data_IF_650552425544
#
_entry.id   IF_650552425544
#
_cell.length_a   1.000
_cell.length_b   1.000
_cell.length_c   1.000
_cell.angle_alpha   90.00
_cell.angle_beta   90.00
_cell.angle_gamma   90.00
#
_symmetry.space_group_name_H-M   'P 1'
#
loop_
_entity.id
_entity.type
_entity.pdbx_description
1 polymer ?
#
# COMPACT_ATOMS: atom_id res chain seq x y z
N UNK A 1 -5.54 23.78 -15.05
CA UNK A 1 -6.23 24.16 -13.88
C UNK A 1 -6.78 25.59 -13.75
N UNK A 2 -7.27 26.33 -13.37
CA UNK A 2 -8.16 27.56 -12.67
C UNK A 2 -8.50 27.47 -11.16
N UNK A 3 -7.88 28.59 -10.45
CA UNK A 3 -8.21 28.79 -8.98
C UNK A 3 -9.19 30.05 -9.01
N UNK A 4 -10.53 29.91 -8.73
CA UNK A 4 -11.51 30.47 -7.87
C UNK A 4 -11.68 30.61 -6.38
N UNK A 5 -10.96 31.52 -5.62
CA UNK A 5 -11.33 31.95 -4.29
C UNK A 5 -10.63 30.16 -3.35
N UNK A 6 -11.48 29.47 -2.93
CA UNK A 6 -10.90 27.91 -2.43
C UNK A 6 -11.33 27.19 -2.99
N UNK A 7 -11.21 27.30 -4.95
CA UNK A 7 -11.85 26.16 -5.24
C UNK A 7 -10.58 26.25 -6.46
N UNK A 8 -10.52 24.91 -7.43
CA UNK A 8 -9.79 24.63 -8.42
C UNK A 8 -10.20 23.87 -9.14
N UNK A 9 -10.32 24.35 -10.49
CA UNK A 9 -11.25 23.79 -11.70
C UNK A 9 -10.17 23.56 -12.54
N UNK A 10 -10.31 22.53 -14.06
CA UNK A 10 -9.69 21.77 -14.79
C UNK A 10 -8.50 21.09 -14.64
N UNK A 11 -8.42 19.85 -13.26
CA UNK A 11 -7.23 19.65 -13.13
C UNK A 11 -7.72 18.48 -13.61
N UNK A 12 -6.14 17.92 -14.12
CA UNK A 12 -5.98 16.79 -14.95
C UNK A 12 -5.46 15.30 -13.98
N UNK A 13 -6.31 14.36 -13.83
CA UNK A 13 -5.69 13.49 -13.07
C UNK A 13 -4.95 12.03 -14.28
N UNK A 14 -4.23 11.37 -14.60
CA UNK A 14 -3.96 10.51 -15.20
C UNK A 14 -4.15 8.70 -13.97
N UNK A 15 -4.92 8.24 -14.71
CA UNK A 15 -5.18 7.00 -13.70
C UNK A 15 -4.36 5.86 -14.29
N UNK A 16 -3.30 5.16 -14.23
CA UNK A 16 -3.00 3.99 -14.58
C UNK A 16 -3.36 2.77 -13.89
N UNK A 17 -3.84 2.07 -14.18
CA UNK A 17 -4.86 0.84 -13.53
C UNK A 17 -5.96 1.18 -13.28
N UNK A 18 -6.59 2.35 -14.28
CA UNK A 18 -8.15 3.14 -14.79
C UNK A 18 -9.19 2.14 -14.90
N UNK A 19 -9.40 0.70 -15.35
CA UNK A 19 -9.84 -0.49 -15.06
C UNK A 19 -10.49 -1.42 -13.99
N UNK A 20 -9.84 -0.88 -12.95
CA UNK A 20 -9.64 -1.48 -11.79
C UNK A 20 -11.17 -1.33 -11.26
N UNK A 21 -11.40 -2.68 -10.79
CA UNK A 21 -12.86 -2.99 -10.24
C UNK A 21 -12.74 -2.86 -8.80
N UNK A 22 -12.78 -1.64 -8.30
CA UNK A 22 -12.43 -1.08 -6.79
C UNK A 22 -11.48 0.12 -6.44
N UNK A 23 -10.34 -0.15 -6.47
CA UNK A 23 -9.69 1.15 -6.23
C UNK A 23 -10.28 2.49 -7.64
N UNK A 24 -10.26 2.26 -8.23
CA UNK A 24 -11.19 3.18 -9.72
C UNK A 24 -12.22 3.82 -9.14
N UNK A 25 -13.06 2.51 -8.55
CA UNK A 25 -14.58 3.13 -7.76
C UNK A 25 -14.04 3.87 -6.63
N UNK A 26 -13.36 3.95 -5.68
CA UNK A 26 -13.20 4.14 -4.43
C UNK A 26 -13.10 5.73 -4.93
N UNK A 27 -11.77 5.64 -5.49
CA UNK A 27 -11.12 7.12 -6.08
C UNK A 27 -12.33 8.29 -6.74
N UNK A 28 -13.31 7.38 -7.70
CA UNK A 28 -14.48 8.17 -8.08
C UNK A 28 -15.34 8.59 -7.30
N UNK A 29 -15.68 7.98 -5.75
CA UNK A 29 -16.69 8.31 -4.72
C UNK A 29 -15.58 9.60 -4.06
N UNK A 30 -14.59 9.51 -3.95
CA UNK A 30 -13.38 10.37 -2.60
C UNK A 30 -13.62 11.70 -3.88
N UNK A 31 -13.38 11.84 -5.30
CA UNK A 31 -13.42 12.60 -6.17
C UNK A 31 -14.83 13.53 -6.16
N UNK A 32 -15.93 12.70 -6.04
CA UNK A 32 -17.14 12.96 -6.18
C UNK A 32 -17.59 13.68 -4.96
N UNK A 33 -17.30 13.37 -3.66
CA UNK A 33 -17.14 14.45 -2.34
C UNK A 33 -16.47 15.45 -2.25
N UNK A 34 -15.83 15.58 -3.01
CA UNK A 34 -14.65 16.97 -2.51
C UNK A 34 -15.16 17.99 -3.28
N UNK A 35 -15.83 19.10 -2.73
CA UNK A 35 -16.60 20.29 -3.33
C UNK A 35 -15.64 21.56 -3.81
N UNK A 36 -14.05 21.23 -3.92
CA UNK A 36 -13.11 22.44 -3.14
C UNK A 36 -12.82 22.08 -5.14
N UNK A 37 -12.55 20.59 -5.83
CA UNK A 37 -11.86 20.62 -7.36
C UNK A 37 -12.88 19.76 -8.00
N UNK A 38 -12.30 20.22 -9.25
CA UNK A 38 -13.21 19.29 -10.50
C UNK A 38 -12.32 19.26 -11.69
N UNK A 39 -12.52 18.96 -12.81
CA UNK A 39 -11.75 18.22 -13.80
C UNK A 39 -11.76 16.82 -14.67
N UNK A 40 -11.22 16.50 -15.41
CA UNK A 40 -10.78 15.07 -16.28
C UNK A 40 -10.33 14.19 -15.47
N UNK A 41 -10.34 12.87 -15.66
CA UNK A 41 -9.37 12.15 -15.14
C UNK A 41 -9.21 11.12 -16.40
N UNK A 42 -8.40 10.71 -16.89
CA UNK A 42 -7.62 9.51 -18.05
C UNK A 42 -7.43 8.33 -17.43
N UNK A 43 -8.43 7.55 -18.03
CA UNK A 43 -8.35 5.98 -17.58
C UNK A 43 -7.51 5.45 -18.22
N UNK A 44 -6.33 5.03 -17.71
CA UNK A 44 -5.42 3.83 -18.75
C UNK A 44 -5.22 2.17 -18.20
N UNK A 45 -5.79 1.77 -18.70
CA UNK A 45 -5.89 0.21 -18.25
C UNK A 45 -5.22 -0.65 -19.40
N UNK A 46 -4.48 -1.71 -19.43
CA UNK A 46 -3.89 -2.95 -20.46
C UNK A 46 -5.46 -3.48 -20.98
N UNK A 47 -6.47 -3.86 -19.59
CA UNK A 47 -7.64 -4.06 -19.97
C UNK A 47 -8.82 -2.92 -20.56
N UNK A 48 -8.69 -2.27 -21.45
CA UNK A 48 -9.43 -1.31 -22.15
C UNK A 48 -10.94 -1.21 -21.98
N UNK A 49 -11.21 -2.67 -22.36
CA UNK A 49 -13.30 -2.61 -21.55
C UNK A 49 -13.22 -2.20 -20.28
N UNK A 50 -12.64 -2.60 -19.90
CA UNK A 50 -12.51 -2.09 -18.28
C UNK A 50 -12.71 -0.70 -17.77
N UNK A 51 -11.54 -0.23 -18.28
CA UNK A 51 -11.54 1.44 -18.70
C UNK A 51 -12.52 1.98 -18.87
N UNK A 52 -12.84 1.58 -20.28
CA UNK A 52 -13.99 1.87 -21.10
C UNK A 52 -15.25 2.06 -20.01
N UNK A 53 -15.63 0.80 -19.54
CA UNK A 53 -16.94 0.48 -18.55
C UNK A 53 -16.24 1.31 -17.24
N UNK A 54 -15.30 1.95 -16.54
CA UNK A 54 -15.17 2.51 -15.49
C UNK A 54 -15.75 4.37 -16.14
N UNK A 55 -15.10 4.71 -17.45
CA UNK A 55 -15.49 6.09 -17.69
C UNK A 55 -17.29 6.14 -17.74
N UNK A 56 -18.33 5.49 -18.02
CA UNK A 56 -19.63 5.29 -18.43
C UNK A 56 -19.69 5.29 -16.57
N UNK A 57 -19.34 4.40 -15.57
CA UNK A 57 -19.89 4.51 -14.33
C UNK A 57 -19.22 5.77 -13.62
N UNK A 58 -18.09 5.93 -14.28
CA UNK A 58 -17.39 7.49 -13.44
C UNK A 58 -18.12 9.11 -13.85
N UNK A 59 -18.54 8.76 -15.30
CA UNK A 59 -19.60 10.18 -15.51
C UNK A 59 -20.94 9.77 -15.33
N UNK A 60 -21.31 9.02 -15.28
CA UNK A 60 -22.79 8.56 -13.86
C UNK A 60 -22.96 9.32 -12.58
N UNK A 61 -21.76 9.30 -12.40
CA UNK A 61 -21.34 9.71 -10.58
C UNK A 61 -22.19 11.21 -10.34
N UNK A 62 -21.63 11.87 -11.71
CA UNK A 62 -21.96 13.60 -11.63
C UNK A 62 -23.45 13.70 -11.52
N UNK A 63 -24.60 12.50 -11.73
CA UNK A 63 -25.74 12.96 -12.06
C UNK A 63 -26.09 12.55 -10.11
N UNK A 64 -25.50 12.14 -9.03
CA UNK A 64 -25.75 11.98 -8.12
C UNK A 64 -26.30 12.72 -7.11
N UNK A 65 -27.24 13.24 -6.24
CA UNK A 65 -27.54 14.06 -5.14
C UNK A 65 -26.85 14.48 -4.14
N UNK A 66 -25.63 13.06 -3.80
CA UNK A 66 -24.41 13.08 -3.30
C UNK A 66 -23.34 14.04 -3.55
N UNK A 67 -23.04 13.63 -5.34
CA UNK A 67 -22.37 14.59 -5.50
C UNK A 67 -22.20 16.26 -5.56
N UNK A 68 -20.71 16.61 -5.16
CA UNK A 68 -20.05 17.87 -4.66
C UNK A 68 -19.50 18.55 -5.65
N UNK A 69 -18.91 17.50 -6.44
CA UNK A 69 -17.91 18.25 -7.65
C UNK A 69 -18.51 17.44 -9.26
N UNK A 70 -17.97 17.52 -10.23
CA UNK A 70 -17.91 17.10 -11.69
C UNK A 70 -16.70 16.89 -11.52
N UNK A 71 -16.43 15.76 -12.52
CA UNK A 71 -15.24 15.22 -12.71
C UNK A 71 -15.90 14.21 -14.12
N UNK A 72 -15.23 14.60 -15.59
CA UNK A 72 -15.28 14.03 -17.04
C UNK A 72 -13.97 13.12 -16.61
N UNK A 73 -14.50 11.41 -16.67
CA UNK A 73 -13.81 10.26 -17.09
C UNK A 73 -13.66 9.97 -18.74
N UNK A 74 -12.58 9.67 -18.69
CA UNK A 74 -12.40 8.85 -20.49
C UNK A 74 -11.38 7.94 -20.54
N UNK A 75 -11.82 7.25 -21.02
CA UNK A 75 -10.65 5.88 -21.36
C UNK A 75 -9.82 6.24 -22.40
N UNK A 76 -8.55 6.36 -22.01
CA UNK A 76 -7.61 6.61 -22.78
C UNK A 76 -6.68 5.29 -23.90
N UNK A 77 -6.37 5.90 -25.03
CA UNK A 77 -6.21 4.94 -25.97
C UNK A 77 -4.59 4.43 -25.76
N UNK A 78 -3.80 5.68 -24.59
CA UNK A 78 -2.04 4.93 -24.95
C UNK A 78 -1.90 5.30 -23.06
N UNK A 79 -0.48 5.15 -22.67
CA UNK A 79 -0.32 5.36 -21.48
C UNK A 79 0.14 6.60 -21.97
N UNK A 80 0.72 7.40 -23.53
CA UNK A 80 1.03 8.41 -22.91
C UNK A 80 -0.12 9.85 -23.34
N UNK A 81 -1.37 9.32 -24.09
CA UNK A 81 -2.59 10.02 -24.30
C UNK A 81 -2.80 10.25 -22.87
N UNK A 82 -2.80 9.43 -21.91
CA UNK A 82 -3.39 9.48 -20.50
C UNK A 82 -2.86 10.09 -19.75
N UNK A 83 -1.27 10.29 -19.88
CA UNK A 83 -0.72 10.92 -18.91
C UNK A 83 -0.12 12.41 -19.53
N UNK A 84 -0.50 13.36 -20.75
CA UNK A 84 -0.45 14.23 -21.82
C UNK A 84 -0.95 15.12 -20.68
N UNK A 85 -0.10 16.13 -20.46
CA UNK A 85 -0.71 16.98 -19.60
C UNK A 85 -1.06 17.00 -18.21
N UNK A 86 -1.42 15.70 -17.46
CA UNK A 86 -1.62 15.19 -16.41
C UNK A 86 -0.90 16.61 -15.10
N UNK A 87 -1.71 16.74 -13.95
CA UNK A 87 -1.52 17.67 -12.73
C UNK A 87 -1.07 16.30 -11.97
N UNK A 88 -1.68 15.35 -11.74
CA UNK A 88 -1.50 14.29 -11.06
C UNK A 88 -1.42 12.87 -11.87
N UNK A 89 -0.82 11.81 -11.21
CA UNK A 89 -0.84 10.65 -11.92
C UNK A 89 -0.72 9.45 -10.50
N UNK A 90 -2.14 8.84 -10.79
CA UNK A 90 -2.54 7.82 -9.46
C UNK A 90 -1.78 6.22 -10.15
N UNK A 91 -1.25 5.10 -9.78
CA UNK A 91 -1.10 4.55 -9.88
C UNK A 91 -1.05 3.28 -9.35
N UNK A 92 -2.30 2.16 -9.30
CA UNK A 92 -2.96 1.27 -8.75
C UNK A 92 -3.05 0.03 -9.53
N UNK A 93 -2.13 -0.67 -10.16
CA UNK A 93 -2.21 -1.89 -10.79
C UNK A 93 -2.00 -3.24 -9.60
N UNK A 94 -2.62 -4.05 -10.62
CA UNK A 94 -2.11 -5.42 -9.96
C UNK A 94 -0.74 -6.31 -11.11
N UNK A 95 0.47 -6.14 -10.62
CA UNK A 95 1.58 -6.98 -11.87
C UNK A 95 1.55 -8.31 -11.62
N UNK A 96 1.08 -8.25 -13.01
CA UNK A 96 0.75 -9.70 -13.45
C UNK A 96 -1.03 -10.41 -13.35
N UNK A 97 -1.10 -11.72 -13.06
CA UNK A 97 -2.91 -12.21 -12.86
C UNK A 97 -2.94 -12.88 -11.73
N UNK A 98 -3.83 -13.16 -10.97
CA UNK A 98 -3.85 -13.97 -9.77
C UNK A 98 -3.54 -15.42 -9.98
N UNK A 99 -2.91 -16.00 -11.03
CA UNK A 99 -2.41 -16.99 -11.47
C UNK A 99 -0.84 -16.97 -11.09
N UNK A 100 -0.13 -15.59 -11.39
CA UNK A 100 1.09 -15.03 -10.90
C UNK A 100 1.08 -15.18 -9.23
N UNK A 101 0.13 -14.73 -8.71
CA UNK A 101 0.13 -14.65 -7.54
C UNK A 101 -0.04 -15.75 -6.60
N UNK A 102 -0.84 -16.54 -7.15
CA UNK A 102 -1.22 -17.97 -6.70
C UNK A 102 0.67 -19.04 -6.45
N UNK A 103 1.22 -18.24 -7.46
CA UNK A 103 2.59 -18.78 -7.32
C UNK A 103 3.34 -17.94 -5.81
N UNK A 104 3.15 -17.25 -6.00
CA UNK A 104 3.89 -15.99 -5.37
C UNK A 104 3.01 -16.46 -3.86
N UNK A 105 2.59 -16.55 -3.28
CA UNK A 105 1.72 -17.07 -2.05
C UNK A 105 1.90 -18.90 -1.84
N UNK A 106 1.60 -19.71 -2.85
CA UNK A 106 1.14 -20.97 -2.40
C UNK A 106 2.27 -21.64 -2.70
N UNK A 107 3.56 -21.33 -4.10
CA UNK A 107 4.20 -22.52 -4.01
C UNK A 107 5.84 -22.24 -2.94
N UNK A 108 5.43 -21.65 -2.00
CA UNK A 108 6.08 -21.94 -0.96
C UNK A 108 6.04 -22.57 0.03
N UNK A 109 4.75 -22.96 0.14
CA UNK A 109 4.08 -23.81 1.26
C UNK A 109 4.62 -25.27 0.83
N UNK A 110 5.01 -25.61 0.28
CA UNK A 110 5.55 -26.98 -0.37
C UNK A 110 6.61 -27.48 0.44
N UNK A 111 7.68 -25.75 0.60
CA UNK A 111 8.48 -26.03 1.44
C UNK A 111 8.32 -25.44 2.97
N UNK A 112 6.90 -25.42 3.59
CA UNK A 112 6.62 -25.01 4.76
C UNK A 112 6.66 -23.58 5.16
N UNK A 113 6.84 -22.50 4.07
CA UNK A 113 7.01 -21.13 4.29
C UNK A 113 6.04 -20.69 3.69
N UNK A 114 4.87 -20.23 4.49
CA UNK A 114 3.54 -19.20 4.82
C UNK A 114 3.74 -17.71 4.68
N UNK A 115 3.02 -17.36 3.76
CA UNK A 115 2.48 -16.11 3.21
C UNK A 115 1.13 -15.52 3.70
N UNK A 116 0.47 -14.99 4.01
CA UNK A 116 -0.86 -14.22 4.25
C UNK A 116 -0.96 -13.44 3.54
N UNK A 117 0.10 -12.94 2.89
CA UNK A 117 -0.60 -11.57 1.69
C UNK A 117 0.51 -11.89 0.76
N UNK A 118 1.92 -12.13 0.60
CA UNK A 118 3.12 -12.22 -0.30
C UNK A 118 2.72 -11.13 -1.19
N UNK A 119 2.75 -10.12 -1.11
CA UNK A 119 2.72 -9.03 -2.04
C UNK A 119 3.66 -8.01 -1.97
N UNK A 120 4.75 -8.05 -0.40
CA UNK A 120 5.61 -6.79 -0.34
C UNK A 120 6.97 -7.19 0.39
N UNK A 121 6.89 -8.54 0.51
CA UNK A 121 8.27 -8.68 1.18
C UNK A 121 8.17 -10.70 1.34
N UNK A 122 9.07 -11.03 1.39
CA UNK A 122 9.29 -13.16 1.26
C UNK A 122 9.41 -13.68 -0.04
N UNK A 123 9.04 -14.71 -0.06
CA UNK A 123 9.13 -15.32 -1.56
C UNK A 123 8.64 -14.79 -2.28
N UNK A 124 7.02 -14.49 -1.96
CA UNK A 124 6.01 -13.92 -3.27
C UNK A 124 6.37 -12.35 -3.30
N UNK A 125 6.67 -11.74 -2.14
CA UNK A 125 7.29 -10.12 -2.46
C UNK A 125 8.32 -9.86 -3.76
N UNK A 126 9.39 -10.43 -3.68
CA UNK A 126 10.42 -11.00 -4.19
C UNK A 126 9.84 -10.88 -5.89
N UNK A 127 9.36 -11.77 -6.32
CA UNK A 127 8.95 -12.36 -7.58
C UNK A 127 7.76 -11.35 -8.01
N UNK A 128 6.95 -11.13 -7.01
CA UNK A 128 6.02 -9.69 -7.61
C UNK A 128 6.63 -8.42 -7.63
N UNK A 129 8.13 -7.80 -6.98
CA UNK A 129 8.72 -7.12 -7.25
C UNK A 129 9.57 -7.47 -8.44
N UNK A 130 10.16 -8.30 -9.14
CA UNK A 130 10.06 -8.48 -10.24
C UNK A 130 9.53 -8.22 -11.45
N UNK A 131 8.28 -8.59 -11.19
CA UNK A 131 7.76 -7.88 -12.67
C UNK A 131 7.07 -6.61 -12.16
N UNK A 132 7.09 -6.19 -11.27
CA UNK A 132 6.65 -4.57 -11.05
C UNK A 132 7.65 -3.95 -11.54
N UNK A 133 8.81 -4.17 -11.19
CA UNK A 133 9.80 -3.26 -10.89
C UNK A 133 10.13 -2.64 -12.96
N UNK A 134 9.76 -3.55 -13.65
CA UNK A 134 10.19 -3.24 -14.86
C UNK A 134 9.09 -2.13 -15.72
N UNK A 135 7.98 -2.61 -15.12
CA UNK A 135 6.55 -1.60 -15.36
C UNK A 135 6.79 -0.30 -14.95
N UNK A 136 6.91 -0.28 -13.55
CA UNK A 136 7.34 1.56 -13.22
C UNK A 136 7.97 1.89 -13.89
N UNK A 137 9.19 1.44 -14.08
CA UNK A 137 10.90 2.20 -15.13
C UNK A 137 9.73 2.38 -16.17
N UNK A 138 9.12 1.67 -16.87
CA UNK A 138 8.29 1.75 -18.10
C UNK A 138 7.58 3.45 -17.52
N UNK A 139 6.87 3.60 -16.60
CA UNK A 139 5.98 4.54 -16.28
C UNK A 139 6.67 5.54 -15.75
N UNK A 140 8.11 5.70 -14.98
CA UNK A 140 8.59 6.64 -14.92
C UNK A 140 8.97 7.14 -16.06
N UNK A 141 9.50 6.69 -17.09
CA UNK A 141 9.84 7.15 -18.59
C UNK A 141 8.84 7.92 -19.33
N UNK A 142 7.92 7.17 -19.21
CA UNK A 142 6.48 8.17 -20.00
C UNK A 142 5.87 9.45 -19.05
N UNK A 143 6.11 9.47 -17.61
CA UNK A 143 5.78 10.29 -17.00
C UNK A 143 6.61 11.51 -17.48
N UNK A 144 7.97 11.02 -16.86
CA UNK A 144 8.87 12.14 -17.82
C UNK A 144 8.71 12.90 -18.61
N UNK A 145 8.23 12.12 -20.22
CA UNK A 145 8.09 12.57 -21.06
C UNK A 145 7.11 13.34 -21.52
N UNK A 146 5.60 13.16 -20.60
CA UNK A 146 4.54 13.67 -20.92
C UNK A 146 4.19 14.89 -19.69
N UNK A 147 4.58 14.10 -18.49
CA UNK A 147 3.82 14.67 -17.45
C UNK A 147 4.66 15.28 -16.22
N UNK A 148 6.52 15.52 -16.95
CA UNK A 148 7.57 16.07 -15.52
C UNK A 148 7.51 16.85 -14.06
N UNK A 149 6.11 17.81 -14.40
CA UNK A 149 5.80 18.20 -12.95
C UNK A 149 4.70 17.60 -12.64
N UNK A 150 4.01 16.35 -12.76
CA UNK A 150 2.86 15.87 -12.21
C UNK A 150 3.07 15.62 -10.71
N UNK A 151 2.14 15.44 -9.69
CA UNK A 151 2.35 14.73 -8.49
C UNK A 151 2.37 13.01 -8.86
N UNK A 152 2.85 12.09 -8.14
CA UNK A 152 2.57 10.56 -8.72
C UNK A 152 2.24 10.18 -7.12
N UNK A 153 1.28 9.56 -7.27
CA UNK A 153 0.40 8.81 -6.05
C UNK A 153 0.25 7.26 -6.27
N UNK A 154 1.37 6.24 -5.77
CA UNK A 154 1.26 4.98 -5.79
C UNK A 154 0.84 4.33 -4.80
N UNK A 155 -0.30 3.75 -5.21
CA UNK A 155 -0.82 2.59 -4.44
C UNK A 155 -0.56 1.46 -4.94
N UNK A 156 0.31 0.68 -5.79
CA UNK A 156 0.66 -0.34 -6.08
C UNK A 156 1.71 -0.63 -5.04
N UNK A 157 1.78 -2.23 -4.39
CA UNK A 157 2.70 -3.11 -4.28
C UNK A 157 3.57 -3.91 -4.82
N UNK A 158 5.11 -4.38 -4.32
CA UNK A 158 5.60 -3.98 -3.42
C UNK A 158 6.37 -2.25 -3.45
N UNK A 159 5.51 -1.04 -2.26
CA UNK A 159 5.08 0.07 -2.74
C UNK A 159 6.63 0.63 -2.22
N UNK A 160 7.60 0.20 -1.26
CA UNK A 160 8.87 0.80 -1.29
C UNK A 160 9.69 0.47 -2.47
N UNK A 161 9.75 -0.78 -3.09
CA UNK A 161 9.96 -0.59 -4.65
C UNK A 161 9.55 0.05 -5.56
N UNK A 162 8.26 0.07 -5.80
CA UNK A 162 7.37 0.95 -6.81
C UNK A 162 8.37 2.40 -6.10
N UNK A 163 7.97 2.90 -5.78
CA UNK A 163 8.74 4.16 -5.47
C UNK A 163 10.35 4.20 -5.68
N UNK A 164 10.77 3.76 -4.96
CA UNK A 164 12.45 3.77 -4.96
C UNK A 164 12.10 3.43 -6.95
N UNK A 165 11.80 2.50 -7.87
CA UNK A 165 11.94 2.96 -9.00
C UNK A 165 11.62 4.20 -9.86
N UNK A 166 10.72 4.68 -9.21
CA UNK A 166 10.31 5.51 -9.88
C UNK A 166 11.47 7.00 -10.05
N UNK A 167 11.89 7.08 -8.57
CA UNK A 167 12.87 7.97 -8.28
C UNK A 167 14.51 7.69 -9.07
N UNK A 168 14.68 6.40 -9.43
CA UNK A 168 16.02 5.67 -9.97
C UNK A 168 15.82 5.93 -11.39
N UNK A 169 14.48 6.16 -11.88
CA UNK A 169 14.62 6.38 -13.64
C UNK A 169 14.36 7.68 -13.77
N UNK A 170 13.45 8.87 -12.93
CA UNK A 170 13.40 10.02 -13.14
C UNK A 170 13.57 10.57 -11.48
N UNK A 171 15.33 10.76 -11.38
CA UNK A 171 15.00 11.53 -10.40
C UNK A 171 14.45 12.63 -9.79
N UNK A 172 13.81 13.57 -10.28
CA UNK A 172 13.13 14.84 -10.16
C UNK A 172 11.48 14.67 -10.25
N UNK A 173 11.10 13.62 -10.10
CA UNK A 173 9.98 12.62 -10.49
C UNK A 173 9.31 13.26 -8.41
N UNK A 174 8.43 14.16 -8.32
CA UNK A 174 7.38 14.48 -7.57
C UNK A 174 6.52 13.03 -7.32
N UNK A 175 7.10 12.43 -6.45
CA UNK A 175 6.17 11.11 -6.56
C UNK A 175 6.01 10.43 -4.51
N UNK A 176 4.76 9.76 -4.67
CA UNK A 176 5.07 9.39 -2.91
C UNK A 176 4.11 8.21 -3.09
N UNK A 177 4.28 7.14 -2.32
CA UNK A 177 3.35 5.75 -1.57
C UNK A 177 2.56 6.77 -0.74
N UNK A 178 1.05 5.89 -0.77
CA UNK A 178 0.05 6.17 -0.45
C UNK A 178 0.07 4.61 0.50
N UNK A 179 -0.21 4.65 1.73
CA UNK A 179 -0.69 3.08 2.44
C UNK A 179 -1.94 3.54 3.52
N UNK A 180 -2.57 2.35 4.41
CA UNK A 180 -3.83 3.01 5.13
C UNK A 180 -3.71 1.83 6.54
N UNK A 181 -2.40 1.22 6.15
CA UNK A 181 -1.77 -0.09 7.54
C UNK A 181 -1.59 1.03 8.52
N UNK A 182 -1.02 1.68 8.58
CA UNK A 182 -0.75 2.96 9.78
C UNK A 182 -2.20 2.97 10.26
N UNK A 183 -3.28 3.66 9.64
CA UNK A 183 -4.39 4.48 10.16
C UNK A 183 -5.34 3.09 10.89
N UNK A 184 -5.47 1.90 10.41
CA UNK A 184 -5.94 0.64 11.51
C UNK A 184 -4.79 0.75 12.42
N UNK A 185 -3.53 1.15 13.11
CA UNK A 185 -2.96 0.97 14.02
C UNK A 185 -3.43 2.68 15.12
N UNK A 186 -3.46 3.46 14.71
CA UNK A 186 -4.89 4.80 14.75
C UNK A 186 -5.57 4.74 15.54
N UNK A 187 -6.59 4.12 14.54
CA UNK A 187 -7.65 3.09 15.15
C UNK A 187 -7.75 2.58 16.29
N UNK A 188 -7.01 1.47 16.35
CA UNK A 188 -6.98 1.10 17.32
C UNK A 188 -6.70 1.85 18.73
N UNK A 189 -5.70 2.69 18.27
CA UNK A 189 -5.01 3.55 19.52
C UNK A 189 -6.24 4.42 20.18
N UNK A 190 -7.89 5.35 19.61
CA UNK A 190 -9.00 5.32 19.77
C UNK A 190 -9.27 4.43 20.76
N UNK A 191 -9.06 2.97 20.68
CA UNK A 191 -10.00 2.10 21.18
C UNK A 191 -9.15 2.33 22.43
N UNK A 192 -7.89 2.03 22.34
CA UNK A 192 -6.97 2.25 23.52
C UNK A 192 -7.34 3.40 25.08
N UNK A 193 -7.36 4.58 23.87
CA UNK A 193 -8.17 5.83 24.64
C UNK A 193 -9.17 5.77 25.27
N UNK A 194 -10.50 4.78 25.02
CA UNK A 194 -11.55 4.58 25.29
C UNK A 194 -11.35 3.54 26.61
N UNK A 195 -10.84 2.43 26.49
CA UNK A 195 -10.61 1.40 27.25
C UNK A 195 -9.96 1.87 28.39
N UNK A 196 -8.70 2.53 28.66
CA UNK A 196 -7.37 2.70 29.39
C UNK A 196 -8.02 4.19 29.89
N UNK A 197 -8.28 5.25 29.41
CA UNK A 197 -8.56 6.68 30.21
C UNK A 197 -9.62 7.21 29.61
N UNK A 198 -10.98 6.32 29.82
CA UNK A 198 -12.03 7.09 29.43
C UNK A 198 -12.52 7.97 28.84
N UNK A 199 -11.29 8.22 27.26
CA UNK A 199 -12.00 9.03 26.58
C UNK A 199 -12.55 8.45 25.06
N UNK A 200 -14.26 8.95 25.17
CA UNK A 200 -15.02 8.46 24.22
C UNK A 200 -14.94 9.38 23.16
N UNK A 201 -14.66 8.84 21.48
CA UNK A 201 -14.99 9.61 20.41
C UNK A 201 -13.54 10.24 19.80
N UNK A 202 -13.08 9.94 20.16
CA UNK A 202 -11.41 10.33 19.67
C UNK A 202 -11.55 9.37 17.65
N UNK A 203 -11.00 10.20 16.98
CA UNK A 203 -10.66 9.50 15.92
C UNK A 203 -9.35 9.54 15.33
N UNK A 204 -8.65 8.69 14.34
CA UNK A 204 -7.49 8.45 14.17
C UNK A 204 -6.84 9.72 14.16
N UNK A 205 -7.62 10.79 13.10
CA UNK A 205 -7.34 12.33 12.99
C UNK A 205 -6.80 13.05 13.98
N UNK A 206 -7.49 12.63 15.12
CA UNK A 206 -6.95 13.19 16.13
C UNK A 206 -5.95 12.53 17.00
N UNK A 207 -5.06 11.40 16.55
CA UNK A 207 -4.14 10.86 17.42
C UNK A 207 -2.89 11.47 16.59
N UNK A 208 -1.65 12.13 17.51
CA UNK A 208 -0.96 12.23 16.62
C UNK A 208 0.05 10.93 16.72
N UNK A 209 0.53 10.56 15.98
CA UNK A 209 1.97 9.54 15.58
C UNK A 209 2.94 9.90 15.46
N UNK A 210 4.13 9.83 15.59
CA UNK A 210 5.47 9.74 14.92
C UNK A 210 5.76 8.14 13.95
N UNK A 211 5.88 8.46 13.35
CA UNK A 211 5.68 6.88 12.09
C UNK A 211 6.75 6.56 11.69
N UNK A 212 7.77 5.64 11.86
CA UNK A 212 8.79 5.22 11.02
C UNK A 212 9.27 4.01 10.54
N UNK A 213 10.21 3.54 9.53
CA UNK A 213 10.09 2.15 9.27
C UNK A 213 10.08 2.06 7.78
N UNK A 214 9.69 1.07 6.71
CA UNK A 214 9.29 1.01 6.10
C UNK A 214 7.63 0.33 5.20
N UNK A 215 7.45 0.63 4.23
CA UNK A 215 5.85 -0.41 3.87
C UNK A 215 5.77 -1.32 4.38
N UNK A 216 4.88 -1.33 5.31
CA UNK A 216 3.57 -2.37 5.95
C UNK A 216 4.90 -2.92 6.85
N UNK A 217 5.89 -2.79 7.09
CA UNK A 217 6.61 -2.51 8.50
C UNK A 217 6.88 -1.46 8.98
N UNK A 218 6.01 -0.61 9.44
CA UNK A 218 5.73 0.76 10.16
C UNK A 218 6.08 0.13 11.53
N UNK A 219 6.37 1.61 12.40
CA UNK A 219 5.97 1.63 13.61
C UNK A 219 6.10 2.79 14.31
N UNK A 220 5.36 2.99 15.46
CA UNK A 220 5.62 4.12 16.28
C UNK A 220 6.12 4.43 17.07
N UNK A 221 6.61 5.81 17.04
CA UNK A 221 8.12 5.96 18.50
C UNK A 221 6.96 7.10 19.12
N UNK A 222 6.23 7.35 18.99
CA UNK A 222 5.39 8.29 19.71
C UNK A 222 3.71 8.30 19.66
N UNK A 223 3.00 8.40 20.30
CA UNK A 223 1.80 8.25 20.16
C UNK A 223 1.06 9.40 20.94
N UNK A 224 0.26 10.04 21.02
CA UNK A 224 -0.51 11.38 21.35
C UNK A 224 -1.52 11.81 21.60
N UNK A 225 -2.70 12.25 21.74
CA UNK A 225 -3.97 12.48 21.94
C UNK A 225 -4.22 13.53 23.00
N UNK A 226 -4.28 14.73 22.27
CA UNK A 226 -4.33 16.23 22.97
C UNK A 226 -2.65 16.31 24.21
N UNK A 227 -2.73 16.05 25.29
CA UNK A 227 -1.77 16.22 26.36
C UNK A 227 -1.72 14.65 26.97
N UNK A 228 -2.51 13.72 26.25
CA UNK A 228 -2.50 12.66 26.93
C UNK A 228 -1.38 11.71 26.27
N UNK A 229 -0.49 10.90 26.90
CA UNK A 229 0.75 10.14 26.18
C UNK A 229 0.21 8.66 25.93
N UNK A 230 0.07 8.16 24.90
CA UNK A 230 -0.62 6.75 24.69
C UNK A 230 0.11 5.60 25.14
N UNK A 231 1.24 5.76 25.18
CA UNK A 231 2.53 4.74 25.41
C UNK A 231 2.32 4.10 26.59
N UNK A 232 1.81 4.63 27.92
CA UNK A 232 1.42 3.85 28.79
C UNK A 232 0.07 3.29 28.71
N UNK A 233 -0.96 3.42 28.61
CA UNK A 233 -2.00 3.13 27.73
C UNK A 233 -1.77 2.03 27.28
N UNK A 234 -1.22 1.97 26.00
CA UNK A 234 -0.68 0.73 25.24
C UNK A 234 0.05 -0.80 25.71
N UNK A 235 0.32 0.13 27.03
CA UNK A 235 1.21 -0.86 27.62
C UNK A 235 0.49 -1.46 28.77
N UNK A 236 -0.60 -1.18 29.36
CA UNK A 236 -1.57 -1.73 30.05
C UNK A 236 -2.51 -2.55 28.95
N UNK A 237 -3.46 -2.02 27.95
CA UNK A 237 -3.98 -3.14 27.29
C UNK A 237 -3.04 -3.50 26.56
N UNK A 238 -1.78 -4.29 26.18
CA UNK A 238 -1.18 -4.91 25.64
C UNK A 238 -0.85 -6.14 26.50
N UNK A 239 -0.98 -5.59 28.00
CA UNK A 239 -0.87 -6.50 29.14
C UNK A 239 -2.43 -7.43 29.23
N UNK A 240 -3.33 -6.63 29.15
CA UNK A 240 -4.19 -6.94 29.13
C UNK A 240 -4.78 -8.23 27.93
N UNK A 241 -4.75 -7.88 26.72
CA UNK A 241 -5.12 -8.69 25.62
C UNK A 241 -4.42 -9.51 24.86
N UNK A 242 -3.35 -9.65 25.14
CA UNK A 242 -1.83 -10.40 24.04
C UNK A 242 -1.86 -11.15 24.15
N UNK A 243 -3.00 -12.62 25.27
CA UNK A 243 -3.18 -13.96 25.10
C UNK A 243 -4.59 -14.00 24.15
N UNK A 244 -5.13 -13.40 24.30
CA UNK A 244 -6.73 -13.86 23.67
C UNK A 244 -6.70 -12.44 22.58
N UNK A 245 -5.97 -11.70 22.04
CA UNK A 245 -6.02 -10.38 21.59
C UNK A 245 -7.59 -9.81 21.51
N UNK A 246 -7.47 -8.89 21.04
CA UNK A 246 -8.50 -7.69 20.93
C UNK A 246 -9.18 -7.45 19.75
N UNK A 247 -10.06 -8.56 19.62
CA UNK A 247 -10.74 -9.00 18.55
C UNK A 247 -11.94 -7.40 17.71
N UNK A 248 -11.60 -7.16 16.98
CA UNK A 248 -12.51 -6.33 15.87
C UNK A 248 -13.50 -7.54 15.86
N UNK A 249 -14.87 -6.71 16.45
CA UNK A 249 -16.32 -7.62 15.89
C UNK A 249 -15.98 -8.05 14.40
N UNK A 250 -15.62 -9.59 14.35
CA UNK A 250 -15.53 -9.70 12.89
C UNK A 250 -16.95 -9.35 12.28
N UNK A 251 -17.27 -8.62 11.33
CA UNK A 251 -18.73 -8.79 10.54
C UNK A 251 -18.09 -10.38 9.83
N UNK A 252 -19.31 -11.30 10.27
CA UNK A 252 -19.75 -12.39 9.75
C UNK A 252 -19.74 -12.62 8.52
N UNK A 253 -19.28 -11.57 7.42
CA UNK A 253 -19.14 -11.69 6.44
C UNK A 253 -17.95 -12.15 5.83
N UNK A 254 -18.56 -12.76 4.83
CA UNK A 254 -17.17 -13.93 3.91
C UNK A 254 -16.34 -13.04 3.88
N UNK A 255 -15.99 -12.16 3.18
CA UNK A 255 -15.55 -10.84 2.60
C UNK A 255 -14.71 -10.63 3.66
N UNK A 256 -15.06 -10.60 4.91
CA UNK A 256 -13.83 -9.68 5.87
C UNK A 256 -13.33 -11.50 7.24
N UNK A 257 -14.02 -12.63 6.55
CA UNK A 257 -13.16 -13.57 7.06
C UNK A 257 -11.36 -13.33 6.84
N UNK A 258 -11.02 -13.34 6.10
CA UNK A 258 -9.56 -13.67 5.85
C UNK A 258 -8.59 -12.20 6.61
N UNK A 259 -9.80 -11.14 6.56
CA UNK A 259 -8.85 -9.35 6.91
C UNK A 259 -8.95 -9.52 8.43
N UNK A 260 -9.83 -10.14 9.35
CA UNK A 260 -9.96 -10.57 10.77
C UNK A 260 -8.57 -10.28 11.15
N UNK A 261 -8.20 -10.32 12.32
CA UNK A 261 -6.98 -10.37 12.97
C UNK A 261 -7.23 -9.91 13.93
N UNK A 262 -6.96 -10.36 15.08
CA UNK A 262 -6.97 -9.79 16.81
C UNK A 262 -6.15 -9.24 17.49
N UNK A 263 -5.12 -8.55 16.86
CA UNK A 263 -4.12 -7.33 17.01
C UNK A 263 -2.85 -8.24 17.81
N UNK A 264 -2.91 -9.64 18.06
CA UNK A 264 -1.94 -10.33 18.98
C UNK A 264 -0.41 -10.21 18.17
N UNK A 265 -0.20 -10.18 17.14
CA UNK A 265 1.02 -10.32 16.82
C UNK A 265 2.21 -8.50 16.88
N UNK A 266 1.03 -7.98 17.27
CA UNK A 266 1.38 -6.21 17.16
C UNK A 266 1.86 -5.92 18.74
N UNK A 267 1.01 -6.59 19.47
CA UNK A 267 0.91 -6.82 21.20
C UNK A 267 2.07 -7.24 21.35
N UNK A 268 2.17 -8.53 20.80
CA UNK A 268 3.48 -9.32 21.46
C UNK A 268 5.14 -8.91 20.38
N UNK A 269 4.88 -7.80 19.55
CA UNK A 269 5.74 -7.35 19.35
C UNK A 269 6.06 -5.94 20.32
N UNK A 270 5.23 -5.16 20.29
CA UNK A 270 4.90 -4.33 21.49
C UNK A 270 5.79 -4.40 22.89
N UNK A 271 5.17 -5.77 23.20
CA UNK A 271 6.06 -6.71 24.85
C UNK A 271 7.56 -6.78 24.53
N UNK A 272 7.74 -6.99 23.35
CA UNK A 272 9.17 -7.67 23.15
C UNK A 272 10.47 -6.92 22.75
N UNK A 273 9.69 -5.57 21.72
CA UNK A 273 10.58 -4.45 21.46
C UNK A 273 10.65 -2.93 21.57
N UNK A 274 9.47 -3.07 22.75
CA UNK A 274 9.00 -1.57 23.29
C UNK A 274 8.60 -0.70 22.57
N UNK A 275 8.49 -0.87 21.24
CA UNK A 275 7.86 0.17 20.57
C UNK A 275 6.50 -0.71 19.73
N UNK A 276 5.59 0.28 19.35
CA UNK A 276 4.15 0.17 18.87
C UNK A 276 4.31 -0.45 17.32
N UNK A 277 4.30 -1.78 16.76
CA UNK A 277 4.19 -2.23 14.95
C UNK A 277 3.13 -0.84 14.53
N UNK A 278 2.56 -0.58 13.48
CA UNK A 278 1.65 0.49 13.26
C UNK A 278 1.29 -0.47 11.49
N UNK A 279 1.73 -1.75 11.32
CA UNK A 279 1.00 -2.42 10.32
C UNK A 279 0.33 -3.37 10.73
N UNK A 280 -0.73 -4.29 10.10
CA UNK A 280 -1.52 -4.87 10.44
C UNK A 280 -0.81 -6.59 10.87
N UNK A 281 -1.30 -7.39 11.59
CA UNK A 281 -0.46 -8.58 11.98
C UNK A 281 -0.34 -9.56 10.78
N UNK A 282 -1.10 -9.48 9.38
CA UNK A 282 -0.65 -10.10 8.26
C UNK A 282 0.57 -9.87 8.07
N UNK A 283 0.52 -8.45 7.65
CA UNK A 283 2.00 -7.82 6.89
C UNK A 283 3.23 -8.08 7.94
N UNK A 284 2.70 -7.49 9.62
CA UNK A 284 3.87 -7.92 10.29
C UNK A 284 4.50 -9.03 10.37
N UNK A 285 3.90 -10.01 10.25
CA UNK A 285 4.22 -11.48 10.44
C UNK A 285 5.18 -11.76 9.70
N UNK A 286 5.05 -11.22 8.18
CA UNK A 286 6.01 -11.62 6.88
C UNK A 286 7.02 -11.13 7.25
N UNK A 287 7.54 -10.27 7.87
CA UNK A 287 8.77 -9.28 7.84
C UNK A 287 9.41 -10.21 9.05
N UNK A 288 9.18 -10.66 9.79
CA UNK A 288 9.57 -11.40 10.67
C UNK A 288 10.11 -12.45 10.62
N UNK A 289 11.13 -12.74 11.21
CA UNK A 289 11.56 -14.46 11.01
C UNK A 289 10.16 -15.47 11.19
N UNK A 290 9.82 -16.29 9.70
CA UNK A 290 8.81 -16.93 9.95
C UNK A 290 8.75 -18.10 11.05
N UNK A 291 9.41 -18.15 11.56
CA UNK A 291 9.14 -19.63 12.85
C UNK A 291 8.74 -18.47 13.75
N UNK A 292 8.77 -17.42 13.89
CA UNK A 292 7.59 -16.78 14.75
C UNK A 292 6.40 -16.58 14.86
N UNK A 293 5.71 -16.48 13.84
CA UNK A 293 4.33 -16.31 13.22
C UNK A 293 3.61 -17.12 12.61
N UNK A 294 4.68 -17.47 11.60
CA UNK A 294 4.04 -18.55 10.44
C UNK A 294 4.76 -19.51 10.38
N UNK A 295 5.35 -20.22 11.42
CA UNK A 295 6.07 -21.90 10.88
C UNK A 295 5.17 -22.68 10.56
N UNK A 296 3.51 -22.68 10.66
CA UNK A 296 2.55 -23.39 10.33
C UNK A 296 1.40 -22.81 10.26
N UNK A 297 0.13 -23.23 9.37
CA UNK A 297 -1.19 -22.80 9.84
C UNK A 297 -1.48 -22.97 10.97
N UNK A 298 -1.19 -23.88 11.69
CA UNK A 298 -2.16 -24.16 12.83
C UNK A 298 -1.05 -23.27 14.24
N UNK A 299 -0.05 -22.39 14.00
CA UNK A 299 0.50 -21.11 14.21
C UNK A 299 0.01 -19.91 14.06
N UNK A 300 -0.69 -19.80 12.78
CA UNK A 300 -1.22 -17.84 12.37
C UNK A 300 -2.86 -18.11 12.93
N UNK A 301 -3.25 -19.65 12.92
CA UNK A 301 -4.71 -19.62 14.22
C UNK A 301 -4.48 -19.03 15.44
N UNK A 302 -3.35 -19.52 15.54
CA UNK A 302 -3.09 -19.52 17.48
C UNK A 302 -2.80 -18.01 18.04
N UNK A 303 -2.36 -16.98 16.37
CA UNK A 303 -1.80 -15.56 16.55
C UNK A 303 -3.07 -14.83 15.99
N UNK A 304 -4.14 -15.39 15.64
CA UNK A 304 -5.43 -14.63 15.37
C UNK A 304 -5.28 -14.39 14.28
N UNK A 305 -4.85 -14.55 12.98
CA UNK A 305 -5.09 -14.20 11.88
C UNK A 305 -5.40 -15.18 11.16
N UNK A 306 -5.34 -14.81 9.47
CA UNK A 306 -5.58 -16.00 8.93
C UNK A 306 -4.64 -15.82 7.43
N UNK A 307 -4.12 -16.81 6.74
CA UNK A 307 -3.47 -17.06 5.46
C UNK A 307 -4.55 -16.75 4.25
N UNK A 308 -4.69 -15.86 3.65
CA UNK A 308 -5.32 -15.36 2.44
C UNK A 308 -5.16 -16.25 1.04
N UNK A 309 -6.39 -17.42 0.88
CA UNK A 309 -5.80 -17.96 -0.12
C UNK A 309 -6.24 -17.38 -1.62
N UNK A 310 -5.45 -17.73 -2.09
CA UNK A 310 -5.59 -16.84 -3.38
C UNK A 310 -6.84 -16.91 -4.31
N UNK A 311 -7.55 -18.35 -4.31
CA UNK A 311 -8.55 -18.83 -4.68
C UNK A 311 -9.30 -17.85 -4.11
N UNK A 312 -10.20 -17.67 -2.86
CA UNK A 312 -10.62 -16.64 -2.70
C UNK A 312 -10.83 -15.72 -3.23
N UNK A 313 -9.17 -14.66 -3.78
CA UNK A 313 -9.48 -13.67 -4.71
C UNK A 313 -9.55 -13.94 -5.90
N UNK A 314 -9.56 -15.21 -6.60
CA UNK A 314 -10.53 -15.93 -7.87
C UNK A 314 -11.83 -15.42 -7.88
N UNK A 315 -12.10 -15.98 -6.63
CA UNK A 315 -13.99 -15.96 -7.05
C UNK A 315 -14.80 -14.64 -6.51
N UNK A 316 -13.85 -13.67 -5.54
CA UNK A 316 -14.22 -12.56 -5.09
C UNK A 316 -13.60 -11.83 -6.69
N UNK A 317 -12.63 -11.90 -7.60
CA UNK A 317 -12.77 -11.26 -9.35
C UNK A 317 -14.09 -11.09 -9.69
N UNK A 318 -14.69 -12.84 -9.48
CA UNK A 318 -15.93 -13.23 -10.22
C UNK A 318 -17.14 -12.12 -10.21
N UNK A 319 -17.45 -11.88 -8.68
CA UNK A 319 -17.95 -11.24 -8.11
C UNK A 319 -18.02 -9.25 -8.51
N UNK A 320 -16.56 -9.07 -8.51
CA UNK A 320 -16.53 -8.14 -8.85
C UNK A 320 -16.88 -7.62 -10.47
N UNK A 321 -16.29 -8.99 -11.20
CA UNK A 321 -16.69 -8.84 -12.95
C UNK A 321 -18.30 -8.53 -12.93
N UNK A 322 -18.77 -9.20 -12.26
CA UNK A 322 -20.53 -8.98 -12.33
C UNK A 322 -21.21 -8.38 -11.54
N UNK A 323 -20.58 -7.44 -10.97
CA UNK A 323 -20.95 -5.89 -10.10
C UNK A 323 -20.33 -5.15 -11.00
N UNK A 324 -19.45 -5.03 -11.91
CA UNK A 324 -18.74 -4.25 -12.59
C UNK A 324 -20.24 -3.81 -13.75
N UNK A 325 -20.45 -5.53 -14.45
CA UNK A 325 -21.76 -5.12 -15.49
C UNK A 325 -22.66 -4.94 -15.04
N UNK A 326 -23.03 -4.94 -13.50
CA UNK A 326 -24.95 -4.16 -12.96
C UNK A 326 -24.15 -2.77 -12.74
N UNK A 327 -22.83 -2.40 -13.06
CA UNK A 327 -23.09 -1.11 -12.54
C UNK A 327 -23.00 -0.38 -13.55
N UNK A 328 -22.21 -0.78 -15.07
CA UNK A 328 -21.91 -0.42 -16.16
C UNK A 328 -23.42 -0.28 -16.84
N UNK A 329 -24.45 -1.19 -16.68
CA UNK A 329 -25.87 -1.46 -17.25
C UNK A 329 -26.86 -0.84 -16.59
N UNK A 330 -26.55 -0.24 -15.42
CA UNK A 330 -27.49 0.35 -14.69
C UNK A 330 -28.47 -0.36 -13.90
N UNK A 331 -28.33 -1.54 -13.77
CA UNK A 331 -28.65 -3.34 -12.92
C UNK A 331 -28.57 -2.41 -11.40
N UNK A 332 -27.82 -2.18 -11.04
CA UNK A 332 -27.19 -1.81 -9.92
C UNK A 332 -27.29 -0.30 -9.82
N UNK A 333 -27.81 0.75 -8.35
CA UNK A 333 -27.63 2.11 -8.22
C UNK A 333 -26.01 2.30 -7.75
N UNK A 334 -25.78 3.19 -8.46
CA UNK A 334 -24.40 3.72 -8.01
C UNK A 334 -24.72 4.54 -6.45
N UNK A 335 -23.30 4.54 -5.48
CA UNK A 335 -23.49 5.02 -4.48
C UNK A 335 -22.14 6.30 -4.40
N UNK A 336 -22.15 7.09 -3.80
CA UNK A 336 -21.19 8.06 -3.34
C UNK A 336 -20.62 7.49 -2.03
N UNK A 337 -19.74 7.07 -1.49
CA UNK A 337 -19.13 5.97 0.05
C UNK A 337 -17.72 6.65 -0.58
N UNK A 338 -17.58 7.76 0.24
CA UNK A 338 -16.02 8.09 0.48
C UNK A 338 -15.29 6.95 0.81
N UNK A 339 -13.78 6.32 0.77
CA UNK A 339 -13.45 5.61 1.27
C UNK A 339 -12.43 5.79 2.35
N UNK A 340 -12.99 7.04 3.08
CA UNK A 340 -11.74 7.48 3.96
C UNK A 340 -9.88 7.14 3.64
N UNK A 341 -9.63 6.84 2.06
CA UNK A 341 -8.38 6.87 1.88
C UNK A 341 -7.92 7.93 1.72
N UNK A 342 -6.37 8.70 1.88
CA UNK A 342 -6.13 9.78 1.96
C UNK A 342 -6.05 10.66 0.22
N UNK A 343 -5.88 9.98 -0.73
CA UNK A 343 -4.86 10.62 -1.64
C UNK A 343 -6.02 11.89 -2.73
N UNK A 344 -7.16 11.77 -2.63
CA UNK A 344 -8.59 13.31 -2.90
C UNK A 344 -7.37 14.24 -1.48
N UNK A 345 -6.95 13.81 -0.30
CA UNK A 345 -6.91 15.13 0.67
C UNK A 345 -5.64 15.43 0.38
N UNK A 346 -4.80 14.61 -0.02
CA UNK A 346 -3.39 15.00 -0.89
C UNK A 346 -3.19 15.98 -1.54
N UNK A 347 -4.34 15.47 -2.57
CA UNK A 347 -4.35 15.96 -3.75
C UNK A 347 -4.26 17.52 -3.59
N UNK A 348 -5.86 17.31 -2.48
CA UNK A 348 -6.55 19.31 -2.16
C UNK A 348 -5.35 20.05 -1.54
N UNK A 349 -4.55 19.30 -1.08
CA UNK A 349 -3.25 19.80 -0.28
C UNK A 349 -2.15 20.43 -0.94
N UNK A 350 -1.95 19.74 -1.99
CA UNK A 350 -0.96 19.66 -3.16
C UNK A 350 -1.46 21.29 -4.18
N UNK A 351 -2.45 21.12 -4.44
CA UNK A 351 -3.27 22.34 -4.47
C UNK A 351 -3.38 23.37 -3.91
N UNK A 352 -3.08 23.39 -2.77
CA UNK A 352 -3.25 24.84 -2.10
C UNK A 352 -4.90 24.86 -1.22
N UNK A 353 -5.14 23.82 -1.45
CA UNK A 353 -6.52 23.21 -0.65
C UNK A 353 -6.51 23.32 0.92
N UNK A 354 -5.54 24.20 1.57
CA UNK A 354 -5.15 23.46 3.05
C UNK A 354 -3.96 22.63 2.97
N UNK A 355 -3.57 22.18 4.15
CA UNK A 355 -2.33 21.67 4.78
C UNK A 355 -2.77 20.44 5.25
N UNK A 356 -1.80 19.81 5.77
CA UNK A 356 -1.93 18.37 6.57
C UNK A 356 -0.51 17.16 7.07
N UNK A 357 -0.81 16.85 7.97
CA UNK A 357 0.51 15.81 8.00
C UNK A 357 -0.25 14.45 8.16
N UNK A 358 0.67 13.67 7.40
CA UNK A 358 0.14 12.17 7.17
C UNK A 358 1.86 11.14 7.23
N UNK A 359 1.24 10.27 7.33
CA UNK A 359 2.91 9.02 6.81
C UNK A 359 2.54 8.54 5.46
N UNK A 360 3.68 8.71 4.30
CA UNK A 360 3.68 8.57 3.46
C UNK A 360 5.03 8.09 2.90
N UNK A 361 5.17 7.06 1.84
CA UNK A 361 6.06 6.04 1.33
C UNK A 361 7.27 6.86 0.34
N UNK A 362 8.36 7.50 0.98
CA UNK A 362 9.36 8.39 0.11
C UNK A 362 10.57 8.66 0.62
N UNK A 363 11.47 8.50 -0.29
CA UNK A 363 13.22 8.35 0.00
C UNK A 363 13.56 9.01 0.98
N UNK A 364 14.31 8.63 2.11
CA UNK A 364 14.76 9.17 3.13
C UNK A 364 16.29 9.96 2.97
N UNK A 365 15.90 10.78 2.91
CA UNK A 365 16.79 12.33 2.61
C UNK A 365 16.83 12.85 4.19
N UNK A 366 16.89 12.23 5.23
CA UNK A 366 17.69 12.33 6.82
C UNK A 366 16.11 11.94 7.80
N UNK A 367 15.27 12.08 7.48
CA UNK A 367 14.24 11.84 8.32
C UNK A 367 14.20 10.44 9.53
N UNK A 368 15.02 9.35 8.90
CA UNK A 368 15.63 8.73 9.71
C UNK A 368 16.84 8.57 9.44
N UNK A 369 17.82 9.62 10.56
CA UNK A 369 18.88 9.43 10.61
C UNK A 369 20.06 8.26 10.85
N UNK A 370 19.53 7.27 10.88
CA UNK A 370 19.91 5.84 10.94
C UNK A 370 19.80 4.43 10.17
N UNK A 371 19.39 4.98 9.01
CA UNK A 371 18.89 4.31 7.78
C UNK A 371 19.56 5.06 6.39
N UNK A 372 19.87 4.15 5.69
CA UNK A 372 20.91 4.67 4.26
C UNK A 372 20.00 5.90 3.54
N UNK A 373 20.47 6.59 3.30
CA UNK A 373 19.93 7.93 2.43
C UNK A 373 19.64 7.33 1.36
N UNK A 374 18.43 7.49 0.98
CA UNK A 374 17.98 6.95 -0.51
C UNK A 374 16.78 6.12 -0.20
N UNK A 375 17.49 5.24 0.76
CA UNK A 375 16.33 3.92 0.95
C UNK A 375 14.91 4.37 1.05
N UNK A 376 13.67 4.16 0.22
CA UNK A 376 12.20 4.78 0.83
C UNK A 376 11.86 4.07 1.84
N UNK A 377 11.31 5.13 2.96
CA UNK A 377 10.84 4.93 4.14
C UNK A 377 9.55 5.30 4.44
N UNK A 378 8.61 4.92 5.20
CA UNK A 378 7.38 5.45 5.72
C UNK A 378 7.61 6.16 7.00
N UNK A 379 6.95 7.91 6.72
CA UNK A 379 7.80 8.50 7.14
C UNK A 379 6.44 9.43 7.67
N UNK A 380 6.11 10.18 8.31
CA UNK A 380 5.07 11.25 8.34
C UNK A 380 5.68 12.43 7.06
N UNK A 381 4.77 13.02 6.69
CA UNK A 381 4.91 14.75 5.79
C UNK A 381 4.11 15.63 5.81
N UNK A 382 4.20 16.54 5.88
CA UNK A 382 3.57 17.56 5.94
C UNK A 382 3.26 18.09 4.69
N UNK A 383 2.02 18.33 4.05
CA UNK A 383 1.32 18.38 2.62
C UNK A 383 0.77 19.68 2.79
N UNK A 384 1.43 20.59 1.71
CA UNK A 384 0.89 21.87 1.40
C UNK A 384 1.01 22.23 -0.22
N UNK A 385 0.66 23.55 -0.35
CA UNK A 385 0.57 23.57 -1.85
C UNK A 385 1.90 23.70 -2.52
N UNK A 386 1.65 22.22 -3.55
CA UNK A 386 3.27 22.17 -4.60
C UNK A 386 4.35 21.47 -3.48
N UNK A 387 4.06 20.96 -2.21
CA UNK A 387 5.40 20.40 -1.36
C UNK A 387 4.50 19.13 -0.68
N UNK A 388 5.83 18.20 -0.44
CA UNK A 388 5.38 17.50 0.29
C UNK A 388 6.90 17.22 0.92
N UNK A 389 6.83 17.54 2.77
CA UNK A 389 7.81 18.15 2.96
C UNK A 389 7.75 16.72 4.37
N UNK A 390 9.36 15.81 4.06
CA UNK A 390 9.10 15.20 5.13
C UNK A 390 9.04 16.01 6.58
N UNK A 391 8.61 15.07 7.26
CA UNK A 391 8.32 15.53 8.62
C UNK A 391 9.97 14.31 9.33
N UNK A 392 10.90 15.25 10.47
CA UNK A 392 12.35 14.41 10.72
C UNK A 392 11.68 13.93 11.93
N UNK A 393 11.51 12.05 11.63
CA UNK A 393 10.98 11.12 12.52
C UNK A 393 12.35 10.66 13.89
N UNK A 394 13.40 10.89 13.72
CA UNK A 394 14.67 10.74 13.98
C UNK A 394 14.74 9.24 14.09
N UNK A 395 15.76 8.80 14.78
CA UNK A 395 16.63 7.41 14.83
C UNK A 395 15.92 6.12 15.59
N UNK A 396 15.67 5.16 14.67
CA UNK A 396 14.77 3.77 14.78
C UNK A 396 15.73 3.38 15.95
N UNK A 397 14.99 3.13 17.25
CA UNK A 397 15.43 2.76 18.53
C UNK A 397 15.76 1.11 18.21
N UNK A 398 17.14 0.81 18.71
CA UNK A 398 17.95 0.30 18.45
C UNK A 398 16.92 -1.64 19.13
N UNK A 399 16.18 -1.68 19.64
CA UNK A 399 15.23 -2.80 19.49
C UNK A 399 15.09 -2.99 18.03
N UNK A 400 14.61 -2.11 16.95
CA UNK A 400 14.21 -2.57 16.18
C UNK A 400 14.96 -2.23 14.92
N UNK A 401 16.21 -1.70 15.23
CA UNK A 401 17.17 -1.31 14.14
C UNK A 401 18.16 -2.63 12.83
N UNK A 402 18.05 -3.53 13.94
CA UNK A 402 18.55 -4.54 13.20
C UNK A 402 17.76 -5.49 12.08
N UNK A 403 16.47 -5.44 12.54
CA UNK A 403 14.74 -6.04 11.95
C UNK A 403 15.02 -5.33 10.74
N UNK A 404 14.92 -3.56 10.62
CA UNK A 404 14.82 -2.84 10.03
C UNK A 404 16.03 -2.59 9.07
N UNK A 405 16.76 -2.89 9.12
CA UNK A 405 18.33 -2.46 8.78
C UNK A 405 18.89 -3.86 7.52
N UNK A 406 18.06 -5.10 8.14
CA UNK A 406 17.64 -6.07 7.18
C UNK A 406 17.08 -6.03 6.05
N UNK A 407 16.28 -5.48 6.32
CA UNK A 407 14.77 -5.42 5.47
C UNK A 407 15.12 -3.93 4.27
N UNK A 408 15.66 -3.41 4.44
CA UNK A 408 16.12 -2.34 3.70
C UNK A 408 17.20 -2.33 3.16
N UNK A 409 18.24 -3.70 3.48
CA UNK A 409 18.76 -4.43 2.72
C UNK A 409 18.85 -5.12 1.57
N UNK A 410 17.91 -5.92 1.83
CA UNK A 410 17.24 -6.67 1.10
C UNK A 410 16.39 -6.37 0.13
N UNK A 411 15.75 -5.14 0.38
CA UNK A 411 14.86 -4.31 -0.83
C UNK A 411 16.10 -3.32 -1.41
N UNK A 412 17.39 -3.48 -1.18
CA UNK A 412 18.64 -2.42 -2.12
C UNK A 412 18.90 -3.71 -3.23
N UNK A 413 18.83 -4.47 -2.77
CA UNK A 413 19.47 -5.80 -3.16
C UNK A 413 18.13 -6.41 -4.17
N UNK A 414 17.17 -6.44 -4.30
CA UNK A 414 16.47 -6.50 -5.38
C UNK A 414 16.03 -5.56 -6.12
N UNK A 415 16.11 -4.06 -5.90
CA UNK A 415 16.08 -3.33 -6.81
C UNK A 415 16.98 -2.95 -7.70
N UNK A 416 18.48 -3.00 -7.11
CA UNK A 416 19.88 -3.43 -8.14
C UNK A 416 19.54 -4.77 -9.27
N UNK A 417 19.30 -5.97 -8.64
CA UNK A 417 18.98 -7.13 -9.59
C UNK A 417 18.05 -7.15 -10.47
N UNK A 418 16.77 -6.25 -10.32
CA UNK A 418 16.02 -5.86 -11.09
C UNK A 418 16.72 -4.94 -12.12
N UNK A 419 17.58 -3.66 -11.34
CA UNK A 419 18.21 -2.75 -12.41
C UNK A 419 19.22 -3.02 -13.33
N UNK A 420 19.66 -4.36 -12.72
CA UNK A 420 20.82 -5.32 -13.69
C UNK A 420 20.14 -6.75 -14.37
N UNK A 421 19.08 -6.45 -14.04
CA UNK A 421 18.66 -7.87 -14.78
C UNK A 421 19.34 -9.14 -14.67
N UNK A 422 19.68 -8.99 -13.04
CA UNK A 422 20.97 -10.19 -12.64
C UNK A 422 19.86 -11.10 -11.45
N UNK A 423 19.45 -12.39 -12.60
CA UNK A 423 18.71 -13.43 -11.42
C UNK A 423 19.53 -13.71 -9.99
N UNK A 424 21.15 -13.70 -10.60
CA UNK A 424 21.74 -14.53 -9.10
C UNK A 424 21.90 -13.57 -7.69
N UNK A 425 21.72 -12.07 -8.27
CA UNK A 425 22.02 -11.50 -7.49
C UNK A 425 20.18 -11.45 -6.56
N UNK A 426 19.08 -11.22 -7.54
CA UNK A 426 17.43 -11.89 -7.07
C UNK A 426 17.91 -12.74 -6.06
N UNK A 427 18.12 -13.91 -6.35
CA UNK A 427 18.48 -15.66 -5.74
C UNK A 427 18.95 -15.06 -4.78
N UNK A 428 20.40 -14.52 -4.29
CA UNK A 428 20.80 -13.71 -3.14
C UNK A 428 19.87 -13.01 -2.44
N UNK A 429 19.66 -12.08 -2.55
CA UNK A 429 17.95 -11.26 -1.40
C UNK A 429 16.87 -12.43 -1.21
N UNK A 430 17.02 -13.19 -2.30
CA UNK A 430 15.50 -14.14 -1.62
C UNK A 430 15.84 -15.07 -0.96
N UNK A 431 17.42 -15.64 -0.81
CA UNK A 431 18.27 -16.32 0.07
C UNK A 431 18.25 -15.49 1.63
N UNK A 432 18.59 -14.40 1.94
CA UNK A 432 18.74 -13.49 2.69
C UNK A 432 17.24 -13.31 3.72
N UNK A 433 15.93 -13.13 2.96
CA UNK A 433 14.72 -12.58 3.36
C UNK A 433 14.34 -13.86 4.34
N UNK A 434 13.71 -12.88 5.88
CA UNK A 434 13.56 -13.44 7.26
C UNK A 434 12.78 -14.29 7.18
N UNK A 435 11.73 -15.05 6.00
CA UNK A 435 10.95 -15.77 5.95
C UNK A 435 11.61 -17.01 4.90
N UNK A 436 12.54 -17.16 4.92
CA UNK A 436 13.60 -17.99 4.45
C UNK A 436 14.36 -18.81 5.37
N UNK A 437 13.58 -20.23 5.94
CA UNK A 437 14.22 -20.72 6.42
C UNK A 437 14.93 -22.27 6.17
N UNK A 438 15.18 -22.25 4.65
CA UNK A 438 15.87 -23.10 3.82
C UNK A 438 16.93 -22.92 4.15
N UNK A 439 17.63 -24.43 3.63
CA UNK A 439 18.97 -24.31 3.41
C UNK A 439 19.51 -24.07 1.57
N UNK A 440 20.28 -23.65 1.07
CA UNK A 440 20.42 -23.04 -0.12
C UNK A 440 20.20 -23.85 -0.84
N UNK A 441 20.03 -25.08 -1.20
CA UNK A 441 19.66 -25.92 -2.34
C UNK A 441 18.34 -26.32 -2.83
N UNK A 442 17.44 -26.07 -1.48
CA UNK A 442 16.15 -25.77 -1.32
C UNK A 442 15.45 -24.83 -1.92
N UNK A 443 16.48 -23.37 -1.63
CA UNK A 443 16.07 -22.15 -1.54
C UNK A 443 16.27 -21.87 -3.41
N UNK A 444 17.22 -22.61 -3.71
CA UNK A 444 17.52 -22.67 -5.44
C UNK A 444 16.41 -23.51 -5.50
N UNK A 445 15.94 -24.58 -5.66
CA UNK A 445 15.19 -25.10 -6.11
C UNK A 445 13.35 -24.22 -6.08
N UNK A 446 13.17 -23.82 -5.17
CA UNK A 446 12.06 -22.77 -4.69
C UNK A 446 12.05 -21.73 -5.69
N UNK A 447 12.77 -21.00 -5.76
CA UNK A 447 13.34 -19.81 -6.74
C UNK A 447 13.30 -20.56 -8.38
N UNK A 448 13.65 -21.49 -8.89
CA UNK A 448 13.76 -21.84 -9.79
C UNK A 448 12.21 -22.24 -10.50
N UNK A 449 11.56 -22.84 -9.19
CA UNK A 449 10.09 -23.21 -9.57
C UNK A 449 9.16 -21.91 -9.87
N UNK A 450 9.04 -21.35 -8.79
CA UNK A 450 8.78 -19.94 -8.62
C UNK A 450 9.19 -18.55 -10.15
N UNK A 451 10.47 -19.46 -10.95
CA UNK A 451 11.00 -18.62 -11.78
C UNK A 451 10.37 -18.97 -13.28
N UNK A 452 9.74 -20.15 -13.12
CA UNK A 452 9.21 -20.91 -13.93
C UNK A 452 7.72 -20.16 -14.10
N UNK A 453 6.82 -20.50 -12.97
CA UNK A 453 5.47 -20.11 -12.65
C UNK A 453 5.43 -18.84 -13.68
N UNK A 454 6.40 -17.74 -13.40
CA UNK A 454 6.05 -16.41 -13.64
C UNK A 454 6.86 -16.21 -14.92
N UNK A 455 7.59 -16.86 -15.51
CA UNK A 455 8.37 -16.85 -16.95
C UNK A 455 7.73 -15.49 -17.66
N UNK A 456 6.17 -15.41 -18.30
CA UNK A 456 5.76 -14.35 -18.90
C UNK A 456 6.04 -13.25 -18.77
N UNK A 457 6.55 -13.16 -17.34
CA UNK A 457 6.79 -11.88 -16.83
C UNK A 457 8.07 -11.63 -16.62
N UNK A 458 9.26 -12.31 -16.79
CA UNK A 458 10.83 -12.16 -16.18
C UNK A 458 11.51 -12.65 -17.95
N UNK A 459 10.25 -12.18 -19.10
CA UNK A 459 11.31 -12.23 -20.51
C UNK A 459 12.46 -11.54 -20.29
N UNK A 460 12.91 -10.32 -19.69
CA UNK A 460 13.83 -9.46 -20.02
C UNK A 460 14.95 -9.96 -18.83
N UNK A 461 14.59 -10.72 -17.78
CA UNK A 461 16.04 -11.26 -17.43
C UNK A 461 16.48 -12.79 -18.00
N UNK A 462 16.14 -13.00 -19.14
CA UNK A 462 16.77 -14.58 -19.76
C UNK A 462 17.38 -14.04 -20.30
N UNK A 463 18.15 -13.07 -20.80
CA UNK A 463 19.84 -13.09 -21.23
C UNK A 463 21.00 -13.36 -21.09
#
# INVERSE_FOLDING_TARGET
MKYEGNKVSGVKIAYIGGGSRGWAWGLMSDLAAAEDMSGEVALYDIDREAAARNEVIGNRMNGLPQARSAWNYHAANSLGAALDGADFVVISILPGTFDEMESDVHAPEAYGIYQPVGDTTGPGGLFRALRTIPMFEEFAAAIRAHCPEAWVINYTNPMTLCVKTLYRVFPQIKAFGCCHEVFGTQSLLGRVLREEAGVDGATREDIKVNVVGVNHFTWLTAAQYRDIDIYPLYRRFAQKYHAEGCAKKADDNWFNRYFASREMVKMDLFRRFGVIAAAGDRHLAEFCPGSWYLKDPATVEKWGFALTPVSWRKEELKERLARSERLYSGAEALKIDPTGEEGVRQMRALLGLGDFVTNVNIPNIGQIPNLPFGAVVETNAHFCADTVQPVLAGPLPASIYPLMTRICGIQEMISEAAAQRDMGLAFQAFALDPNMPLGLDDAKALFAAMSKNTAAYLTMYQG
#
